data_IF_247707499238
#
_entry.id   IF_247707499238
#
_cell.length_a   1.000
_cell.length_b   1.000
_cell.length_c   1.000
_cell.angle_alpha   90.00
_cell.angle_beta   90.00
_cell.angle_gamma   90.00
#
_symmetry.space_group_name_H-M   'P 1'
#
loop_
_entity.id
_entity.type
_entity.pdbx_description
1 polymer ?
#
# COMPACT_ATOMS: atom_id res chain seq x y z
N UNK A 1 2.34 -31.95 -36.80
CA UNK A 1 2.01 -30.80 -35.71
C UNK A 1 3.14 -30.16 -35.50
N UNK A 2 3.62 -29.04 -35.91
CA UNK A 2 5.00 -28.14 -35.50
C UNK A 2 4.90 -27.32 -34.54
N UNK A 3 5.26 -27.10 -33.56
CA UNK A 3 5.39 -26.08 -32.76
C UNK A 3 6.27 -25.10 -32.78
N UNK A 4 5.48 -23.98 -32.74
CA UNK A 4 6.37 -22.53 -33.47
C UNK A 4 6.66 -21.79 -32.29
N UNK A 5 8.02 -22.10 -32.42
CA UNK A 5 8.44 -21.49 -30.73
C UNK A 5 9.18 -20.41 -31.41
N UNK A 6 8.67 -19.16 -31.47
CA UNK A 6 8.86 -17.26 -31.74
C UNK A 6 10.08 -17.12 -30.85
N UNK A 7 11.47 -17.36 -31.30
CA UNK A 7 12.05 -16.59 -30.71
C UNK A 7 12.06 -15.15 -30.60
N UNK A 8 12.22 -14.71 -29.22
CA UNK A 8 12.40 -13.02 -29.14
C UNK A 8 13.47 -12.46 -29.17
N UNK A 9 14.03 -11.42 -30.31
CA UNK A 9 14.85 -10.34 -30.57
C UNK A 9 14.89 -9.33 -29.47
N UNK A 10 15.68 -9.35 -28.63
CA UNK A 10 15.50 -8.13 -27.99
C UNK A 10 16.29 -6.94 -28.41
N UNK A 11 16.81 -6.64 -29.81
CA UNK A 11 17.53 -5.79 -30.77
C UNK A 11 16.42 -5.18 -31.37
N UNK A 12 15.13 -6.05 -31.95
CA UNK A 12 13.72 -5.60 -32.49
C UNK A 12 12.63 -5.11 -31.62
N UNK A 13 12.80 -4.83 -29.92
CA UNK A 13 12.01 -4.46 -29.44
C UNK A 13 12.31 -3.03 -29.30
N UNK A 14 10.87 -2.28 -29.38
CA UNK A 14 10.69 -0.52 -29.65
C UNK A 14 10.86 0.32 -28.29
N UNK A 15 12.34 0.73 -28.12
CA UNK A 15 12.64 1.43 -27.10
C UNK A 15 11.94 2.91 -26.77
N UNK A 16 10.59 2.66 -27.07
CA UNK A 16 10.56 4.28 -26.96
C UNK A 16 10.48 5.34 -28.14
N UNK A 17 9.37 6.11 -28.35
CA UNK A 17 9.68 6.95 -29.22
C UNK A 17 10.09 8.02 -28.60
N UNK A 18 11.39 8.94 -28.33
CA UNK A 18 11.65 10.26 -28.51
C UNK A 18 10.83 11.22 -29.16
N UNK A 19 9.66 11.85 -28.85
CA UNK A 19 9.00 12.83 -29.05
C UNK A 19 9.04 14.03 -28.81
N UNK A 20 9.85 15.04 -29.76
CA UNK A 20 10.26 16.26 -29.53
C UNK A 20 8.86 16.63 -29.20
N UNK A 21 8.12 17.28 -28.23
CA UNK A 21 7.26 18.50 -28.51
C UNK A 21 7.54 19.49 -28.57
N UNK A 22 7.00 20.30 -29.78
CA UNK A 22 6.79 21.22 -30.27
C UNK A 22 5.85 22.22 -29.33
N UNK A 23 6.30 23.92 -28.63
CA UNK A 23 5.81 23.97 -27.57
C UNK A 23 3.92 25.06 -28.67
N UNK A 24 2.92 24.08 -28.61
CA UNK A 24 1.98 24.32 -29.69
C UNK A 24 0.94 23.59 -30.21
N UNK A 25 1.21 22.50 -29.85
CA UNK A 25 0.01 21.87 -30.55
C UNK A 25 -0.82 21.29 -28.95
N UNK A 26 -1.32 21.42 -27.88
CA UNK A 26 -2.03 20.88 -26.92
C UNK A 26 -3.37 20.92 -26.95
N UNK A 27 -3.98 20.10 -27.80
CA UNK A 27 -5.17 19.25 -28.79
C UNK A 27 -5.49 18.35 -29.32
N UNK A 28 -4.74 17.27 -29.07
CA UNK A 28 -4.95 15.17 -28.90
C UNK A 28 -4.22 14.35 -28.57
N UNK A 29 -4.62 14.28 -27.34
CA UNK A 29 -3.67 13.18 -26.79
C UNK A 29 -4.46 11.84 -27.30
N UNK A 30 -3.73 11.39 -28.35
CA UNK A 30 -3.83 9.97 -28.67
C UNK A 30 -4.30 9.19 -27.16
N UNK A 31 -5.03 8.36 -26.97
CA UNK A 31 -5.24 7.60 -26.12
C UNK A 31 -4.52 6.44 -25.99
N UNK A 32 -3.02 5.97 -26.07
CA UNK A 32 -2.74 4.93 -26.10
C UNK A 32 -3.18 4.10 -24.89
N UNK A 33 -4.07 3.24 -25.81
CA UNK A 33 -4.42 1.53 -24.72
C UNK A 33 -3.02 0.84 -25.05
N UNK A 34 -2.68 1.37 -23.81
CA UNK A 34 -1.46 0.15 -23.74
C UNK A 34 -2.22 -1.56 -22.78
N UNK A 35 -1.97 -1.95 -24.31
CA UNK A 35 -2.46 -3.13 -24.03
C UNK A 35 -1.37 -3.96 -22.95
N UNK A 36 -0.69 -4.05 -21.96
CA UNK A 36 0.03 -4.68 -20.90
C UNK A 36 -0.28 -6.08 -20.75
N UNK A 37 0.19 -7.39 -21.25
CA UNK A 37 -0.26 -8.55 -21.05
C UNK A 37 -0.15 -8.16 -18.92
N UNK A 38 -1.12 -9.02 -18.32
CA UNK A 38 -1.19 -8.61 -17.03
C UNK A 38 -0.06 -9.79 -16.12
N UNK A 39 1.20 -9.32 -15.51
CA UNK A 39 1.80 -10.27 -14.44
C UNK A 39 1.23 -11.42 -14.09
N UNK A 40 1.73 -12.55 -14.10
CA UNK A 40 1.54 -13.73 -13.83
C UNK A 40 1.20 -14.00 -12.31
N UNK A 41 0.41 -13.97 -11.69
CA UNK A 41 -0.35 -14.36 -10.68
C UNK A 41 -1.55 -13.31 -9.95
N UNK A 42 -1.37 -12.46 -10.76
CA UNK A 42 -2.34 -11.21 -11.00
C UNK A 42 -4.10 -11.06 -10.31
N UNK A 43 -4.64 -12.30 -11.32
CA UNK A 43 -5.68 -12.72 -11.22
C UNK A 43 -5.91 -13.43 -9.47
N UNK A 44 -5.07 -14.10 -9.49
CA UNK A 44 -5.14 -14.81 -7.95
C UNK A 44 -4.81 -13.51 -6.38
N UNK A 45 -4.02 -12.65 -7.32
CA UNK A 45 -3.59 -11.58 -6.20
C UNK A 45 -5.27 -10.86 -5.81
N UNK A 46 -5.42 -10.40 -7.05
CA UNK A 46 -6.30 -9.51 -6.83
C UNK A 46 -7.90 -10.38 -6.22
N UNK A 47 -8.04 -11.74 -6.41
CA UNK A 47 -9.05 -12.47 -5.93
C UNK A 47 -8.53 -12.47 -4.24
N UNK A 48 -7.61 -12.92 -3.98
CA UNK A 48 -6.95 -13.14 -2.91
C UNK A 48 -7.34 -11.21 -1.98
N UNK A 49 -7.57 -10.35 -2.47
CA UNK A 49 -7.39 -9.44 -1.51
C UNK A 49 -8.81 -8.61 -1.76
N UNK A 50 -9.59 -9.56 -2.32
CA UNK A 50 -11.17 -8.93 -2.22
C UNK A 50 -11.62 -9.80 -1.30
N UNK A 51 -11.06 -10.81 -1.09
CA UNK A 51 -11.56 -11.93 0.15
C UNK A 51 -11.98 -10.73 1.10
N UNK A 52 -13.39 -11.46 2.27
CA UNK A 52 -13.94 -10.73 3.22
C UNK A 52 -12.82 -11.50 4.72
N UNK A 53 -12.19 -9.84 5.20
CA UNK A 53 -11.28 -10.38 6.40
C UNK A 53 -12.53 -9.46 7.62
N UNK A 54 -12.59 -10.08 8.73
CA UNK A 54 -12.89 -9.15 10.18
C UNK A 54 -12.02 -8.67 10.43
N UNK A 55 -11.88 -7.05 10.96
CA UNK A 55 -10.99 -6.38 11.99
C UNK A 55 -12.04 -5.48 12.64
N UNK A 56 -10.96 -4.93 13.75
CA UNK A 56 -11.69 -4.06 14.63
C UNK A 56 -10.18 -2.99 14.69
N UNK A 57 -10.43 -1.57 14.60
CA UNK A 57 -9.13 -0.82 14.54
C UNK A 57 -10.21 -0.11 15.91
N UNK A 58 -9.08 0.10 16.91
CA UNK A 58 -8.65 0.72 18.15
C UNK A 58 -8.93 2.08 18.00
N UNK A 59 -9.43 2.15 19.37
CA UNK A 59 -9.78 4.00 19.50
C UNK A 59 -8.72 4.32 19.94
N UNK A 60 -8.57 5.79 19.72
CA UNK A 60 -7.66 6.17 19.97
C UNK A 60 -7.07 6.86 21.48
N UNK A 61 -6.28 7.30 21.72
CA UNK A 61 -5.96 8.06 22.86
C UNK A 61 -5.69 9.81 22.70
N UNK A 62 -5.73 9.90 21.31
CA UNK A 62 -5.75 11.43 21.27
C UNK A 62 -7.23 12.09 20.52
N UNK A 63 -7.49 13.62 21.36
CA UNK A 63 -8.69 13.72 21.64
C UNK A 63 -8.62 14.31 19.49
N UNK A 64 -7.44 14.92 19.19
CA UNK A 64 -7.74 15.31 17.82
C UNK A 64 -7.83 14.28 16.63
N UNK A 65 -7.82 13.10 17.31
CA UNK A 65 -8.04 11.89 16.13
C UNK A 65 -9.70 11.28 15.65
N UNK A 66 -10.15 11.23 14.72
CA UNK A 66 -11.59 11.24 14.05
C UNK A 66 -11.86 9.99 14.99
N UNK A 67 -13.15 9.70 14.79
CA UNK A 67 -13.86 8.07 15.28
C UNK A 67 -14.11 7.18 14.15
N UNK A 68 -13.85 7.71 12.55
CA UNK A 68 -13.88 7.10 11.36
C UNK A 68 -12.41 7.34 10.76
N UNK A 69 -12.52 6.26 10.58
CA UNK A 69 -10.90 6.33 9.62
C UNK A 69 -11.85 5.96 8.31
N UNK A 70 -11.06 6.82 7.35
CA UNK A 70 -11.50 6.69 5.73
C UNK A 70 -9.86 5.69 4.79
N UNK A 71 -10.38 4.97 4.39
CA UNK A 71 -9.62 4.37 3.56
C UNK A 71 -9.34 3.96 2.02
N UNK A 72 -8.98 4.75 1.34
CA UNK A 72 -9.04 4.60 -0.23
C UNK A 72 -8.34 3.59 -0.79
N UNK A 73 -8.89 2.04 -1.79
CA UNK A 73 -8.30 1.74 -3.02
C UNK A 73 -8.78 1.78 -4.33
N UNK A 74 -8.32 2.31 -5.34
CA UNK A 74 -8.31 2.64 -6.58
C UNK A 74 -9.66 3.04 -6.58
N UNK A 75 -10.11 4.06 -6.21
CA UNK A 75 -11.32 4.97 -6.16
C UNK A 75 -12.32 4.37 -5.64
N UNK A 76 -12.35 3.22 -4.69
CA UNK A 76 -13.33 2.91 -3.73
C UNK A 76 -12.99 3.48 -2.34
N UNK A 77 -14.07 4.24 -1.22
CA UNK A 77 -13.98 4.06 -0.29
C UNK A 77 -14.27 3.07 0.73
N UNK A 78 -13.38 3.04 1.98
CA UNK A 78 -14.32 2.28 3.00
C UNK A 78 -13.69 2.99 4.22
N UNK A 79 -14.99 3.21 5.28
CA UNK A 79 -14.96 3.74 6.41
C UNK A 79 -14.58 3.03 7.68
N UNK A 80 -13.90 2.66 8.45
CA UNK A 80 -13.82 2.13 9.47
C UNK A 80 -14.45 2.72 11.30
N UNK A 81 -14.79 2.42 11.79
CA UNK A 81 -15.46 3.09 12.58
C UNK A 81 -14.49 1.91 14.02
N UNK A 82 -13.71 3.29 14.89
CA UNK A 82 -13.10 2.69 16.01
C UNK A 82 -13.76 2.20 17.13
N UNK A 83 -13.06 0.94 17.53
CA UNK A 83 -14.64 -0.16 18.52
C UNK A 83 -15.58 -0.74 17.96
N UNK A 84 -14.83 -1.02 16.75
CA UNK A 84 -16.46 -1.71 16.35
C UNK A 84 -15.95 -2.65 15.23
N UNK A 85 -15.86 -4.00 15.29
CA UNK A 85 -15.55 -5.43 14.38
C UNK A 85 -16.46 -5.58 13.29
N UNK A 86 -15.80 -4.96 12.28
CA UNK A 86 -16.21 -5.05 10.68
C UNK A 86 -15.61 -5.82 9.85
N UNK A 87 -16.74 -6.52 8.72
CA UNK A 87 -15.84 -7.30 7.69
C UNK A 87 -15.79 -6.46 6.60
N UNK A 88 -14.71 -6.37 6.44
CA UNK A 88 -14.13 -5.72 4.68
C UNK A 88 -13.15 -6.41 3.78
N UNK A 89 -12.92 -5.71 2.78
CA UNK A 89 -12.24 -7.14 2.13
C UNK A 89 -10.69 -6.45 2.18
N UNK A 90 -10.08 -7.56 2.36
CA UNK A 90 -8.59 -7.47 2.60
C UNK A 90 -7.77 -6.61 2.27
N UNK A 91 -8.22 -5.98 0.90
CA UNK A 91 -7.35 -4.70 0.28
C UNK A 91 -6.94 -3.23 1.17
N UNK A 92 -8.50 -3.26 1.73
CA UNK A 92 -8.37 -1.71 3.08
C UNK A 92 -7.62 -2.48 3.99
N UNK A 93 -7.28 -3.85 4.70
CA UNK A 93 -6.47 -4.12 5.85
C UNK A 93 -4.87 -3.53 5.45
N UNK A 94 -4.53 -4.21 3.99
CA UNK A 94 -3.51 -3.78 3.46
C UNK A 94 -3.08 -2.37 3.80
N UNK A 95 -3.73 -1.10 3.50
CA UNK A 95 -3.82 -0.09 3.64
C UNK A 95 -3.96 0.16 5.04
N UNK A 96 -4.45 -0.06 6.39
CA UNK A 96 -4.70 -0.01 7.24
C UNK A 96 -2.52 -0.50 7.89
N UNK A 97 -2.26 -1.47 7.37
CA UNK A 97 -1.07 -2.11 7.56
C UNK A 97 0.12 -1.46 7.55
N UNK A 98 -0.34 -0.89 6.25
CA UNK A 98 0.85 0.09 5.90
C UNK A 98 0.94 1.13 5.88
N UNK A 99 -0.24 1.94 6.75
CA UNK A 99 -0.17 3.04 7.68
C UNK A 99 0.16 3.07 9.26
N UNK A 100 1.91 3.32 8.89
CA UNK A 100 2.89 3.76 9.82
C UNK A 100 2.89 5.26 10.19
N UNK A 101 3.54 5.53 11.04
CA UNK A 101 3.87 6.90 11.98
C UNK A 101 5.40 6.22 12.13
N UNK A 102 6.37 7.61 11.89
CA UNK A 102 7.46 7.86 12.32
C UNK A 102 7.48 8.85 13.12
N UNK A 103 7.44 8.85 14.53
CA UNK A 103 8.00 9.77 15.13
C UNK A 103 9.91 9.70 15.85
N UNK A 104 9.83 11.63 16.28
CA UNK A 104 11.20 11.43 16.66
C UNK A 104 11.35 12.02 17.80
N UNK A 105 12.31 11.48 18.59
CA UNK A 105 12.26 11.57 20.06
C UNK A 105 13.75 11.48 20.42
N UNK A 106 14.16 12.95 21.07
CA UNK A 106 15.01 13.97 20.86
C UNK A 106 15.34 14.22 22.86
N UNK A 107 16.38 12.95 23.27
CA UNK A 107 16.99 13.61 24.97
C UNK A 107 17.88 14.32 24.57
N UNK A 108 17.71 15.73 25.44
CA UNK A 108 18.93 17.03 25.44
C UNK A 108 19.21 16.43 26.55
N UNK A 109 20.65 16.59 27.11
CA UNK A 109 21.48 16.33 28.20
C UNK A 109 21.98 17.93 28.48
N UNK A 110 21.70 18.89 29.15
CA UNK A 110 22.26 20.02 29.25
C UNK A 110 23.80 20.25 29.75
N UNK A 111 23.78 19.26 30.61
CA UNK A 111 25.21 19.39 30.96
C UNK A 111 26.49 19.02 29.57
N UNK A 112 25.94 18.15 29.28
CA UNK A 112 27.24 17.82 28.13
C UNK A 112 26.94 18.23 26.45
N UNK A 113 25.68 19.32 27.02
CA UNK A 113 25.96 20.31 25.52
C UNK A 113 25.40 19.84 24.00
N UNK A 114 25.52 20.40 23.21
CA UNK A 114 24.84 19.79 21.90
C UNK A 114 25.42 18.56 21.24
N UNK A 115 27.01 18.19 22.02
CA UNK A 115 26.86 16.86 21.35
C UNK A 115 26.68 15.86 21.51
N UNK A 116 25.76 15.49 22.00
CA UNK A 116 25.25 14.56 22.81
C UNK A 116 24.10 14.34 22.26
N UNK A 117 23.44 14.85 21.43
CA UNK A 117 21.86 14.77 20.63
C UNK A 117 21.48 13.74 19.53
N UNK A 118 21.12 12.67 20.75
CA UNK A 118 20.78 11.37 19.72
C UNK A 118 19.34 11.12 19.62
N UNK A 119 18.84 11.53 18.46
CA UNK A 119 17.27 11.05 17.49
C UNK A 119 17.28 9.79 17.52
N UNK A 120 15.82 9.52 18.35
CA UNK A 120 15.53 8.73 18.28
C UNK A 120 14.34 8.23 17.40
N UNK A 121 13.95 7.61 16.32
CA UNK A 121 13.24 6.88 15.71
C UNK A 121 11.87 6.00 15.76
N UNK A 122 10.43 6.34 16.73
CA UNK A 122 9.82 5.31 17.06
C UNK A 122 8.80 5.44 15.92
N UNK A 123 8.90 3.91 15.43
CA UNK A 123 7.53 3.68 13.99
C UNK A 123 7.02 3.17 15.24
N UNK A 124 5.28 3.47 14.53
CA UNK A 124 4.34 2.78 15.12
C UNK A 124 2.74 3.02 14.13
N UNK A 125 1.73 1.77 14.06
CA UNK A 125 0.97 2.10 13.18
C UNK A 125 0.19 3.61 13.81
N UNK A 126 -0.44 3.92 12.52
CA UNK A 126 -1.35 5.27 12.40
C UNK A 126 -2.33 5.02 13.20
N UNK A 127 -3.34 3.68 12.51
CA UNK A 127 -3.97 3.08 13.18
C UNK A 127 -4.17 1.60 13.65
N UNK A 128 -3.58 1.55 14.65
CA UNK A 128 -3.52 0.29 15.42
C UNK A 128 -4.77 -0.43 15.49
N UNK A 129 -4.77 -2.08 14.82
CA UNK A 129 -6.22 -3.09 14.62
C UNK A 129 -5.93 -3.84 14.78
N UNK A 130 -6.62 -4.79 14.72
CA UNK A 130 -7.09 -6.53 15.04
C UNK A 130 -7.47 -7.23 14.20
N UNK A 131 -7.39 -8.55 14.02
CA UNK A 131 -7.55 -9.26 12.79
C UNK A 131 -8.56 -9.99 14.14
N UNK A 132 -9.98 -9.84 13.86
CA UNK A 132 -10.88 -11.06 14.31
C UNK A 132 -11.01 -11.89 14.09
N UNK A 133 -11.49 -12.15 12.48
CA UNK A 133 -11.47 -13.70 12.20
C UNK A 133 -11.50 -13.61 10.33
N UNK A 134 -10.29 -13.85 10.04
CA UNK A 134 -9.52 -14.56 8.44
C UNK A 134 -9.84 -15.27 8.58
N UNK A 135 -10.16 -16.02 7.34
CA UNK A 135 -11.00 -17.56 6.67
C UNK A 135 -9.45 -18.21 6.09
N UNK A 136 -9.02 -17.16 5.29
CA UNK A 136 -7.45 -17.76 4.44
C UNK A 136 -6.58 -17.98 5.43
N UNK A 137 -6.23 -19.48 5.28
CA UNK A 137 -4.69 -19.74 6.32
C UNK A 137 -3.72 -18.90 5.90
N UNK A 138 -3.58 -18.19 4.92
CA UNK A 138 -2.12 -17.27 4.18
C UNK A 138 -2.49 -16.32 4.19
N UNK A 139 -3.54 -15.83 4.70
CA UNK A 139 -3.80 -14.70 5.37
C UNK A 139 -2.62 -13.65 6.55
N UNK A 140 -2.89 -14.79 8.25
CA UNK A 140 -1.76 -14.70 8.90
C UNK A 140 -0.22 -14.43 8.30
N UNK A 141 0.24 -14.88 7.75
CA UNK A 141 1.40 -15.14 7.34
C UNK A 141 1.58 -13.81 6.59
N UNK A 142 0.64 -13.39 5.31
CA UNK A 142 0.83 -13.03 4.33
C UNK A 142 0.87 -11.10 5.43
N UNK A 143 0.01 -10.96 5.98
CA UNK A 143 -0.36 -9.85 7.20
C UNK A 143 0.84 -9.57 8.13
N UNK A 144 1.74 -10.46 8.31
CA UNK A 144 2.90 -10.55 9.60
C UNK A 144 3.76 -10.03 8.18
N UNK A 145 4.29 -10.17 6.79
CA UNK A 145 5.04 -9.84 6.04
C UNK A 145 4.79 -8.50 5.77
N UNK A 146 3.51 -7.68 5.54
CA UNK A 146 3.51 -6.18 5.07
C UNK A 146 3.85 -5.66 6.27
N UNK A 147 3.60 -5.73 7.98
CA UNK A 147 4.05 -5.55 8.59
C UNK A 147 5.19 -5.40 9.09
N UNK A 148 6.07 -6.03 8.60
CA UNK A 148 7.65 -5.93 8.42
C UNK A 148 8.21 -5.29 7.37
N UNK A 149 7.27 -4.84 7.00
CA UNK A 149 7.97 -4.15 5.29
C UNK A 149 8.37 -2.62 6.04
N UNK A 150 9.71 -2.01 6.18
CA UNK A 150 9.93 -0.97 6.33
C UNK A 150 8.90 0.14 5.29
N UNK A 151 8.46 1.66 5.86
CA UNK A 151 8.52 2.61 4.68
C UNK A 151 9.33 3.45 4.87
#
# INVERSE_FOLDING_TARGET
>A
MARNTTAVDATNQYLGKESTVQIGEIGQGDVEVVDKPLPSGALELEAFMNEPVTVMVYESTDENDMDMVLVGVNGVSQYFRRGVAQTVKRKFVERLARAKRTDFDQKLDDRLGEAMNNLRQRHGLRYPFTVVEDRNPRGGAWLKGVLAETQ
#
